data_IF_422068815056
#
_entry.id   IF_422068815056
#
_cell.length_a   1.000
_cell.length_b   1.000
_cell.length_c   1.000
_cell.angle_alpha   90.00
_cell.angle_beta   90.00
_cell.angle_gamma   90.00
#
_symmetry.space_group_name_H-M   'P 1'
#
loop_
_entity.id
_entity.type
_entity.pdbx_description
1 polymer ?
#
# COMPACT_ATOMS: atom_id res chain seq x y z
N UNK A 1 15.31 1.74 -1.56
CA UNK A 1 15.87 0.88 -2.67
C UNK A 1 15.23 0.57 -3.61
N UNK A 2 15.62 1.38 -4.72
CA UNK A 2 14.49 0.82 -5.72
C UNK A 2 15.81 0.60 -6.80
N UNK A 3 15.32 -1.32 -7.13
CA UNK A 3 16.26 -1.92 -8.00
C UNK A 3 15.16 -1.95 -9.69
N UNK A 4 16.01 -1.33 -10.63
CA UNK A 4 15.80 -1.81 -11.97
C UNK A 4 15.84 -2.96 -12.61
N UNK A 5 15.51 -3.43 -13.35
CA UNK A 5 15.58 -4.28 -14.60
C UNK A 5 15.02 -3.94 -16.19
N UNK A 6 15.37 -4.77 -17.49
CA UNK A 6 15.38 -4.30 -18.69
C UNK A 6 14.67 -5.02 -19.24
N UNK A 7 13.82 -4.72 -19.53
CA UNK A 7 12.74 -5.63 -20.97
C UNK A 7 13.34 -5.59 -22.13
N UNK A 8 13.64 -6.71 -22.37
CA UNK A 8 14.09 -7.23 -24.12
C UNK A 8 12.98 -7.78 -24.73
N UNK A 9 13.27 -6.78 -25.97
CA UNK A 9 11.85 -6.70 -27.46
C UNK A 9 12.45 -7.87 -27.87
N UNK A 10 11.25 -8.48 -28.43
CA UNK A 10 11.50 -9.17 -29.83
C UNK A 10 10.13 -9.73 -30.35
N UNK A 11 9.72 -9.22 -31.75
CA UNK A 11 9.21 -9.15 -32.63
C UNK A 11 9.15 -10.19 -33.24
N UNK A 12 7.61 -10.48 -33.70
CA UNK A 12 7.18 -10.62 -35.26
C UNK A 12 5.51 -10.77 -35.16
N UNK A 13 4.59 -10.50 -35.68
CA UNK A 13 4.05 -10.57 -37.09
C UNK A 13 3.71 -11.32 -37.76
N UNK A 14 2.20 -11.73 -37.83
CA UNK A 14 1.58 -12.13 -39.55
C UNK A 14 -0.19 -12.47 -38.69
N UNK A 15 -1.02 -12.02 -39.39
CA UNK A 15 -1.41 -11.59 -40.65
C UNK A 15 -3.10 -12.96 -40.59
N UNK A 16 -4.02 -12.21 -40.46
CA UNK A 16 -5.07 -13.24 -40.75
C UNK A 16 -6.47 -12.55 -41.02
N UNK A 17 -6.88 -12.06 -42.00
CA UNK A 17 -8.37 -11.62 -42.49
C UNK A 17 -9.24 -12.99 -42.39
N UNK A 18 -10.28 -12.57 -41.51
CA UNK A 18 -11.74 -13.15 -41.99
C UNK A 18 -12.65 -12.80 -41.18
N UNK A 19 -13.40 -11.81 -42.34
CA UNK A 19 -15.15 -11.56 -42.67
C UNK A 19 -16.35 -11.69 -41.59
N UNK A 20 -16.95 -10.72 -42.02
CA UNK A 20 -18.20 -9.88 -41.62
C UNK A 20 -19.24 -10.96 -41.48
N UNK A 21 -20.32 -10.87 -40.50
CA UNK A 21 -21.63 -11.05 -40.92
C UNK A 21 -22.74 -10.16 -40.04
N UNK A 22 -23.04 -9.64 -40.90
CA UNK A 22 -24.30 -8.53 -39.98
C UNK A 22 -24.96 -9.79 -39.64
N UNK A 23 -26.34 -9.51 -38.69
CA UNK A 23 -27.72 -9.58 -38.22
C UNK A 23 -27.92 -8.54 -37.22
N UNK A 24 -29.11 -7.57 -38.04
CA UNK A 24 -29.44 -6.72 -36.90
C UNK A 24 -31.17 -7.52 -36.46
N UNK A 25 -31.17 -7.07 -35.64
CA UNK A 25 -32.37 -6.88 -34.37
C UNK A 25 -32.72 -5.89 -33.69
N UNK A 26 -33.74 -4.77 -34.10
CA UNK A 26 -33.91 -4.31 -33.57
C UNK A 26 -35.75 -4.21 -32.68
N UNK A 27 -35.39 -4.35 -31.50
CA UNK A 27 -36.57 -3.97 -30.45
C UNK A 27 -37.33 -3.05 -29.15
N UNK A 28 -37.66 -2.08 -29.73
CA UNK A 28 -38.04 -1.36 -28.41
C UNK A 28 -38.11 -1.66 -26.95
N UNK A 29 -37.28 -0.63 -25.89
CA UNK A 29 -38.23 -0.04 -25.00
C UNK A 29 -38.50 -0.23 -23.90
N UNK A 30 -37.44 -0.57 -22.25
CA UNK A 30 -38.51 -0.20 -21.09
C UNK A 30 -37.29 0.58 -20.59
N UNK A 31 -37.61 1.74 -20.03
CA UNK A 31 -37.05 2.35 -18.71
C UNK A 31 -37.01 1.81 -17.51
N UNK A 32 -36.37 0.88 -16.68
CA UNK A 32 -36.40 0.80 -15.50
C UNK A 32 -35.19 1.59 -14.30
N UNK A 33 -35.37 1.89 -13.44
CA UNK A 33 -34.21 2.12 -12.48
C UNK A 33 -33.13 1.52 -12.08
N UNK A 34 -32.33 1.62 -11.56
CA UNK A 34 -31.25 0.65 -11.28
C UNK A 34 -31.78 0.68 -9.50
N UNK A 35 -31.95 -0.18 -9.24
CA UNK A 35 -32.01 -0.29 -8.01
C UNK A 35 -30.87 -1.57 -7.51
N UNK A 36 -29.71 -1.06 -6.80
CA UNK A 36 -29.05 -1.63 -6.09
C UNK A 36 -29.21 -2.64 -5.73
N UNK A 37 -29.37 -3.96 -6.20
CA UNK A 37 -29.55 -5.09 -5.23
C UNK A 37 -28.40 -6.11 -5.27
N UNK A 38 -27.52 -5.86 -4.13
CA UNK A 38 -25.97 -6.63 -3.75
C UNK A 38 -26.77 -8.20 -3.34
N UNK A 39 -27.05 -8.70 -4.63
CA UNK A 39 -27.38 -10.29 -4.52
C UNK A 39 -26.43 -10.97 -4.13
N UNK A 40 -25.49 -11.18 -2.94
CA UNK A 40 -24.30 -12.17 -2.77
C UNK A 40 -24.80 -13.92 -3.63
N UNK A 41 -24.66 -14.27 -4.56
CA UNK A 41 -24.08 -14.82 -4.84
C UNK A 41 -23.71 -16.35 -4.37
N UNK A 42 -24.32 -17.12 -3.43
CA UNK A 42 -23.46 -18.28 -3.32
C UNK A 42 -24.13 -19.55 -4.09
N UNK A 43 -22.45 -19.73 -4.12
CA UNK A 43 -22.31 -21.07 -4.92
C UNK A 43 -22.65 -22.02 -3.86
N UNK A 44 -22.93 -22.94 -3.04
CA UNK A 44 -23.45 -24.36 -2.87
C UNK A 44 -22.16 -25.04 -3.89
N UNK A 45 -21.47 -25.43 -2.46
CA UNK A 45 -20.72 -26.87 -3.14
C UNK A 45 -21.17 -27.96 -2.06
N UNK A 46 -21.16 -29.03 -2.27
CA UNK A 46 -21.98 -30.32 -1.59
C UNK A 46 -21.71 -30.76 -0.56
N UNK A 47 -20.33 -29.93 0.05
CA UNK A 47 -20.01 -30.12 1.71
C UNK A 47 -20.27 -29.25 2.42
N UNK A 48 -21.47 -27.86 2.49
CA UNK A 48 -21.91 -27.21 3.70
C UNK A 48 -20.74 -26.10 3.80
N UNK A 49 -20.16 -26.32 3.78
CA UNK A 49 -19.38 -24.47 3.73
C UNK A 49 -19.49 -23.67 2.81
N UNK A 50 -20.01 -22.40 2.96
CA UNK A 50 -19.63 -21.30 2.45
C UNK A 50 -18.89 -20.28 1.86
N UNK A 51 -17.79 -20.67 1.37
CA UNK A 51 -16.44 -19.92 1.28
C UNK A 51 -16.93 -18.95 0.77
N UNK A 52 -16.75 -17.91 1.90
CA UNK A 52 -17.59 -16.61 1.34
C UNK A 52 -15.96 -15.69 1.30
N UNK A 53 -15.42 -15.21 0.05
CA UNK A 53 -13.63 -14.14 0.36
C UNK A 53 -14.29 -13.24 1.00
N UNK A 54 -13.67 -12.52 2.16
CA UNK A 54 -14.04 -11.51 3.16
C UNK A 54 -13.65 -10.35 2.44
N UNK A 55 -12.57 -10.78 1.71
CA UNK A 55 -11.64 -9.37 1.41
C UNK A 55 -12.82 -8.82 0.11
N UNK A 56 -12.64 -7.38 -0.50
CA UNK A 56 -13.62 -6.84 -1.43
C UNK A 56 -12.46 -6.25 -2.34
N UNK A 57 -11.35 -5.59 -1.42
CA UNK A 57 -10.69 -4.72 -2.39
C UNK A 57 -9.46 -5.35 -2.73
N UNK A 58 -8.86 -5.93 -1.21
CA UNK A 58 -7.47 -6.63 -2.09
C UNK A 58 -7.25 -7.34 -2.71
N UNK A 59 -6.44 -7.45 -3.52
CA UNK A 59 -5.74 -8.02 -4.64
C UNK A 59 -4.98 -9.50 -4.61
N UNK A 60 -4.18 -9.11 -3.76
CA UNK A 60 -2.99 -9.67 -3.22
C UNK A 60 -3.04 -10.70 -1.97
N UNK A 61 -4.17 -10.89 -1.23
CA UNK A 61 -4.72 -11.46 0.03
C UNK A 61 -6.39 -11.62 -0.13
N UNK A 62 -6.60 -13.15 0.05
CA UNK A 62 -7.98 -13.58 -0.19
C UNK A 62 -8.21 -14.11 0.80
N UNK A 63 -9.06 -14.41 1.48
CA UNK A 63 -9.60 -14.82 2.86
C UNK A 63 -10.98 -15.51 3.10
N UNK A 64 -11.07 -16.79 3.38
CA UNK A 64 -11.90 -17.76 2.86
C UNK A 64 -11.96 -18.83 4.25
N UNK A 65 -12.93 -18.60 5.07
CA UNK A 65 -12.77 -19.14 6.70
C UNK A 65 -11.43 -19.09 7.17
N UNK A 66 -11.20 -20.23 7.73
CA UNK A 66 -9.95 -20.07 8.31
C UNK A 66 -8.88 -20.03 7.44
N UNK A 67 -8.91 -20.42 6.01
CA UNK A 67 -8.10 -20.49 5.11
C UNK A 67 -7.58 -18.78 4.81
N UNK A 68 -6.14 -18.40 4.67
CA UNK A 68 -5.86 -16.94 4.01
C UNK A 68 -4.73 -17.71 2.54
N UNK A 69 -5.13 -17.13 1.75
CA UNK A 69 -3.83 -17.17 0.49
C UNK A 69 -3.31 -15.83 0.44
N UNK A 70 -2.05 -16.08 0.14
CA UNK A 70 -1.26 -14.76 -0.34
C UNK A 70 -0.60 -14.85 -1.42
N UNK A 71 -0.63 -13.79 -2.44
CA UNK A 71 -0.75 -13.78 -3.30
C UNK A 71 1.33 -12.94 -3.73
N UNK A 72 2.18 -14.32 -4.12
CA UNK A 72 3.28 -13.51 -3.68
C UNK A 72 4.16 -12.98 -5.64
N UNK A 73 4.48 -11.66 -5.82
CA UNK A 73 4.83 -11.08 -7.26
C UNK A 73 6.05 -11.11 -7.31
N UNK A 74 6.98 -12.39 -7.28
CA UNK A 74 8.66 -12.12 -7.24
C UNK A 74 9.03 -11.76 -8.60
N UNK A 75 10.42 -10.66 -8.49
CA UNK A 75 10.68 -10.27 -9.81
C UNK A 75 11.04 -11.71 -10.94
N UNK A 76 10.50 -11.43 -11.91
CA UNK A 76 10.71 -12.34 -13.10
C UNK A 76 10.41 -13.83 -12.77
N UNK A 77 10.00 -13.74 -11.73
CA UNK A 77 7.99 -14.95 -11.81
C UNK A 77 7.04 -15.44 -11.99
N UNK A 78 5.92 -16.02 -11.95
CA UNK A 78 4.85 -15.76 -12.36
C UNK A 78 4.51 -15.96 -10.94
N UNK A 79 3.36 -14.55 -10.45
CA UNK A 79 2.42 -14.80 -9.59
C UNK A 79 2.28 -16.11 -8.57
N UNK A 80 2.74 -16.47 -7.55
CA UNK A 80 2.61 -17.83 -6.79
C UNK A 80 1.31 -17.76 -5.84
N UNK A 81 0.73 -18.22 -5.51
CA UNK A 81 0.04 -17.68 -4.58
C UNK A 81 0.19 -19.36 -3.53
N UNK A 82 0.21 -18.43 -2.24
CA UNK A 82 0.62 -19.36 -1.09
C UNK A 82 -0.33 -19.30 -0.39
N UNK A 83 -1.09 -20.71 0.69
CA UNK A 83 -1.98 -21.01 1.37
C UNK A 83 -1.64 -21.27 2.35
N UNK A 84 -2.51 -20.36 3.62
CA UNK A 84 -1.91 -20.73 5.07
C UNK A 84 -3.26 -21.55 5.49
N UNK A 85 -3.43 -22.27 6.96
CA UNK A 85 -4.55 -22.19 7.02
C UNK A 85 -4.84 -22.63 8.83
N UNK A 86 -5.57 -21.01 9.62
CA UNK A 86 -5.41 -20.84 10.97
C UNK A 86 -6.26 -21.67 11.87
N UNK A 87 -5.73 -22.40 12.59
CA UNK A 87 -5.91 -23.04 13.65
C UNK A 87 -6.43 -23.21 14.89
N UNK A 88 -7.20 -23.56 15.95
CA UNK A 88 -6.91 -23.15 17.03
C UNK A 88 -5.50 -23.59 17.91
N UNK A 89 -4.96 -22.91 18.91
CA UNK A 89 -3.74 -22.88 19.63
C UNK A 89 -3.72 -24.41 20.13
N UNK A 90 -4.63 -25.28 20.63
CA UNK A 90 -4.84 -26.56 21.14
C UNK A 90 -4.53 -27.39 20.10
N UNK A 91 -4.82 -27.19 18.70
CA UNK A 91 -4.43 -28.08 17.29
C UNK A 91 -2.92 -28.73 17.38
N UNK A 92 -2.61 -29.00 18.50
CA UNK A 92 -1.26 -29.46 18.48
C UNK A 92 -0.97 -30.26 17.22
N UNK A 93 -1.37 -30.99 16.95
CA UNK A 93 -1.43 -31.75 15.98
C UNK A 93 -1.07 -31.59 14.56
N UNK A 94 -2.27 -30.52 13.81
CA UNK A 94 -2.17 -29.84 12.89
C UNK A 94 -0.83 -28.93 13.04
N UNK A 95 -0.73 -27.83 14.15
CA UNK A 95 0.37 -27.33 14.08
C UNK A 95 2.00 -27.93 14.32
N UNK A 96 2.24 -29.33 14.49
CA UNK A 96 3.29 -30.06 14.19
C UNK A 96 3.89 -30.29 12.94
N UNK A 97 2.76 -31.06 12.27
CA UNK A 97 2.85 -31.51 10.59
C UNK A 97 2.58 -30.28 9.82
N UNK A 98 2.32 -29.28 9.77
CA UNK A 98 1.45 -28.08 8.65
C UNK A 98 2.75 -26.76 8.89
N UNK A 99 3.54 -26.27 8.10
CA UNK A 99 4.26 -25.50 8.67
C UNK A 99 3.88 -24.28 8.23
N UNK A 100 3.01 -24.15 7.18
CA UNK A 100 1.51 -23.10 6.86
C UNK A 100 0.53 -23.36 7.89
N UNK A 101 0.22 -23.91 8.70
CA UNK A 101 -0.61 -24.22 9.94
C UNK A 101 -0.22 -22.80 11.21
N UNK A 102 -0.96 -22.09 10.91
CA UNK A 102 -0.77 -20.60 11.92
C UNK A 102 -1.92 -20.73 13.04
N UNK A 103 -1.26 -20.67 14.69
CA UNK A 103 -2.27 -20.62 15.50
C UNK A 103 -2.43 -19.61 15.70
N UNK A 104 -3.86 -20.03 15.96
CA UNK A 104 -4.88 -18.39 16.42
C UNK A 104 -5.87 -18.67 17.67
N UNK A 105 -6.02 -17.44 18.73
CA UNK A 105 -5.41 -16.10 18.35
C UNK A 105 -3.70 -16.06 18.39
N UNK A 106 -2.90 -15.45 17.32
CA UNK A 106 -1.92 -14.89 17.66
C UNK A 106 -1.24 -14.67 18.86
N UNK A 107 -0.53 -14.92 19.69
CA UNK A 107 0.01 -14.22 21.31
C UNK A 107 1.62 -13.61 20.93
N UNK A 108 1.92 -14.13 20.05
CA UNK A 108 3.66 -14.01 19.41
C UNK A 108 3.84 -14.00 17.95
N UNK A 109 3.98 -12.39 17.42
CA UNK A 109 4.71 -12.30 16.32
C UNK A 109 5.85 -11.86 16.18
N UNK A 110 6.82 -11.62 15.14
CA UNK A 110 7.32 -10.55 14.41
C UNK A 110 7.16 -9.88 13.06
N UNK A 111 7.34 -8.49 13.35
CA UNK A 111 6.90 -7.82 11.91
C UNK A 111 8.19 -7.43 11.22
N UNK A 112 7.93 -7.67 9.68
CA UNK A 112 9.27 -7.04 8.82
C UNK A 112 8.79 -5.64 8.81
N UNK A 113 7.96 -5.03 8.72
CA UNK A 113 7.95 -3.58 8.66
C UNK A 113 6.67 -2.61 9.25
N UNK A 114 6.87 -1.86 9.98
CA UNK A 114 5.94 -0.65 10.66
C UNK A 114 5.16 -0.49 10.53
N UNK A 115 4.71 -0.77 8.65
CA UNK A 115 2.94 -1.03 8.18
C UNK A 115 2.21 -2.20 8.82
N UNK A 116 2.91 -3.27 9.45
CA UNK A 116 2.18 -4.43 9.91
C UNK A 116 1.95 -4.08 11.38
N UNK A 117 2.79 -3.11 11.76
CA UNK A 117 2.55 -3.07 13.30
C UNK A 117 1.56 -2.20 13.70
N UNK A 118 1.37 -1.08 12.46
CA UNK A 118 0.22 0.29 12.54
C UNK A 118 -1.21 -0.80 12.37
N UNK A 119 -1.21 -1.49 12.26
CA UNK A 119 -2.83 -2.46 11.83
C UNK A 119 -2.68 -2.97 13.52
N UNK A 120 -2.06 -3.88 13.74
CA UNK A 120 -1.61 -4.64 15.61
C UNK A 120 -1.74 -3.52 16.33
N UNK A 121 -1.30 -2.08 16.25
CA UNK A 121 -1.20 -1.44 17.14
C UNK A 121 -2.94 -0.56 17.34
N UNK A 122 -3.35 -0.05 16.04
CA UNK A 122 -4.56 0.19 16.11
C UNK A 122 -5.88 -0.80 16.87
N UNK A 123 -5.91 -2.27 16.21
CA UNK A 123 -6.38 -3.31 17.26
C UNK A 123 -6.24 -3.23 18.22
N UNK A 124 -5.11 -2.68 18.92
CA UNK A 124 -4.66 -2.93 20.40
C UNK A 124 -3.90 -4.50 20.26
N UNK A 125 -3.37 -4.67 20.01
CA UNK A 125 -2.24 -5.81 19.83
C UNK A 125 -0.67 -5.49 19.62
N UNK A 126 -0.43 -4.49 19.88
CA UNK A 126 0.86 -4.38 20.09
C UNK A 126 1.75 -5.09 20.68
N UNK A 127 0.82 -5.59 22.22
CA UNK A 127 2.02 -6.30 23.01
C UNK A 127 2.26 -7.68 22.47
N UNK A 128 1.71 -8.14 21.24
CA UNK A 128 1.78 -9.70 20.54
C UNK A 128 3.20 -9.47 20.10
N UNK A 129 3.95 -8.15 19.53
CA UNK A 129 4.95 -7.83 18.75
C UNK A 129 6.06 -8.34 19.63
N UNK A 130 6.98 -9.11 19.32
CA UNK A 130 8.15 -9.86 20.30
C UNK A 130 9.09 -8.88 19.64
N UNK A 131 9.30 -8.75 18.16
CA UNK A 131 10.59 -8.36 17.48
C UNK A 131 9.82 -7.25 16.53
N UNK A 132 10.29 -6.22 15.74
CA UNK A 132 10.50 -5.80 15.14
C UNK A 132 11.96 -5.72 13.98
N UNK A 133 11.88 -5.19 12.84
CA UNK A 133 12.75 -4.78 12.28
C UNK A 133 12.73 -3.75 12.02
N UNK A 134 13.92 -2.57 12.17
CA UNK A 134 14.27 -1.43 12.42
C UNK A 134 13.49 -0.84 13.55
N UNK A 135 13.80 -0.91 14.59
CA UNK A 135 13.01 -0.31 15.65
C UNK A 135 13.02 1.11 15.49
N UNK A 136 14.17 1.79 15.35
CA UNK A 136 14.37 3.02 14.64
C UNK A 136 13.42 3.88 13.51
N UNK A 137 12.69 3.17 12.90
CA UNK A 137 11.53 3.59 12.00
C UNK A 137 10.05 4.01 12.46
N UNK A 138 10.18 3.38 13.67
CA UNK A 138 8.74 3.27 14.49
C UNK A 138 8.69 5.21 15.07
N UNK A 139 7.63 5.02 14.50
CA UNK A 139 7.26 6.43 14.78
C UNK A 139 5.79 6.72 16.26
N UNK A 140 5.60 5.87 16.42
CA UNK A 140 3.79 5.71 17.22
C UNK A 140 4.73 5.33 18.70
N UNK A 141 4.46 6.49 19.52
CA UNK A 141 4.85 6.71 20.72
C UNK A 141 4.69 5.73 21.61
N UNK A 142 3.23 4.70 22.09
CA UNK A 142 3.27 3.64 22.98
C UNK A 142 3.91 2.68 22.52
N UNK A 143 4.06 2.60 21.42
CA UNK A 143 5.00 1.51 20.78
C UNK A 143 6.59 1.51 21.20
N UNK A 144 7.34 3.19 21.21
CA UNK A 144 8.71 3.56 21.50
C UNK A 144 8.30 3.14 23.04
N UNK A 145 7.56 3.34 23.85
CA UNK A 145 7.30 2.99 25.06
C UNK A 145 7.78 1.42 24.95
N UNK A 146 6.96 0.25 24.51
CA UNK A 146 7.40 -1.17 24.80
C UNK A 146 8.61 -1.59 23.77
N UNK A 147 9.76 -0.57 23.00
CA UNK A 147 10.35 -0.86 22.55
C UNK A 147 11.89 -0.31 23.79
N UNK A 148 11.32 0.83 24.01
CA UNK A 148 12.46 1.33 25.44
C UNK A 148 12.59 0.33 26.85
N UNK A 149 11.09 -0.03 27.18
CA UNK A 149 11.02 -1.51 28.06
C UNK A 149 11.88 -2.37 27.59
N UNK A 150 12.57 -3.07 26.56
CA UNK A 150 12.74 -4.12 25.78
C UNK A 150 11.47 -5.17 25.48
N UNK A 151 10.45 -5.03 25.58
CA UNK A 151 9.14 -5.88 25.31
C UNK A 151 9.07 -5.92 23.96
N UNK A 152 9.74 -4.77 23.10
CA UNK A 152 9.69 -5.56 21.57
C UNK A 152 11.00 -4.94 21.04
N UNK A 153 12.09 -6.18 20.59
CA UNK A 153 13.26 -6.04 20.20
C UNK A 153 13.48 -5.55 18.77
N UNK A 154 14.72 -4.93 18.46
CA UNK A 154 15.09 -4.97 16.99
C UNK A 154 16.01 -6.55 16.76
N UNK A 155 15.49 -6.66 15.23
CA UNK A 155 16.31 -7.94 14.77
C UNK A 155 17.12 -7.25 13.57
N UNK A 156 17.81 -5.98 13.15
CA UNK A 156 18.04 -5.71 12.38
C UNK A 156 17.48 -5.45 10.88
N UNK A 157 18.00 -4.90 9.84
CA UNK A 157 17.00 -5.15 8.49
C UNK A 157 16.80 -6.09 8.15
N UNK A 158 15.85 -6.22 7.15
CA UNK A 158 15.61 -7.49 6.48
C UNK A 158 16.39 -7.88 5.27
N UNK A 159 17.39 -7.29 4.71
CA UNK A 159 18.69 -8.10 4.24
C UNK A 159 19.10 -8.70 5.32
N UNK A 160 19.56 -8.50 6.53
CA UNK A 160 20.59 -9.04 7.28
C UNK A 160 19.96 -9.27 8.39
N UNK A 161 18.42 -10.38 8.54
CA UNK A 161 17.92 -9.97 10.15
C UNK A 161 18.86 -10.98 11.34
N UNK A 162 18.46 -10.74 12.35
CA UNK A 162 19.08 -11.42 13.60
C UNK A 162 18.27 -12.59 13.51
N UNK A 163 18.98 -13.69 13.36
CA UNK A 163 17.92 -15.11 13.47
C UNK A 163 18.42 -15.60 14.30
N UNK A 164 18.94 -15.66 15.01
CA UNK A 164 19.13 -16.38 16.72
C UNK A 164 17.96 -15.66 17.15
N UNK A 165 17.78 -14.58 17.24
CA UNK A 165 17.31 -13.93 18.01
C UNK A 165 15.92 -13.95 17.69
N UNK A 166 15.33 -14.30 16.54
CA UNK A 166 14.45 -14.75 16.13
C UNK A 166 13.89 -15.85 16.89
N UNK A 167 14.76 -16.97 16.28
CA UNK A 167 14.58 -18.28 16.75
C UNK A 167 14.27 -18.31 18.38
N UNK A 168 15.29 -17.37 19.16
CA UNK A 168 15.07 -17.60 20.49
C UNK A 168 13.44 -16.52 21.34
N UNK A 169 13.02 -16.30 20.10
CA UNK A 169 11.74 -15.67 20.49
C UNK A 169 10.33 -16.47 20.35
N UNK A 170 10.68 -17.76 19.90
CA UNK A 170 9.55 -18.51 19.30
C UNK A 170 8.36 -17.76 19.06
N UNK A 171 8.45 -17.23 18.20
CA UNK A 171 7.25 -16.52 17.42
C UNK A 171 6.49 -17.45 17.05
N UNK A 172 4.90 -17.53 16.92
CA UNK A 172 3.52 -17.58 16.68
C UNK A 172 3.58 -17.88 15.16
N UNK A 173 4.21 -16.85 14.53
CA UNK A 173 4.39 -16.39 13.09
C UNK A 173 5.27 -14.94 12.46
N UNK A 174 5.66 -15.08 11.93
CA UNK A 174 6.35 -13.63 11.15
C UNK A 174 5.45 -13.52 10.11
N UNK A 175 5.34 -12.15 10.66
CA UNK A 175 4.50 -11.23 8.95
C UNK A 175 5.97 -10.74 8.60
N UNK A 176 6.16 -11.13 7.14
CA UNK A 176 7.11 -10.49 6.11
C UNK A 176 6.81 -10.10 4.79
N UNK A 177 7.53 -9.11 4.23
CA UNK A 177 7.29 -8.92 2.94
C UNK A 177 8.06 -9.03 1.72
N UNK A 178 8.41 -9.45 0.52
CA UNK A 178 9.44 -9.40 -0.49
C UNK A 178 9.38 -7.81 -1.05
N UNK A 179 10.74 -7.94 -1.00
CA UNK A 179 11.22 -7.12 -1.89
C UNK A 179 11.58 -7.71 -3.45
N UNK A 180 11.08 -6.70 -4.64
CA UNK A 180 10.98 -7.72 -5.73
C UNK A 180 12.93 -7.31 -5.86
N UNK A 181 13.10 -9.34 -6.60
CA UNK A 181 14.54 -9.39 -6.48
C UNK A 181 15.01 -10.90 -6.27
N UNK A 182 16.24 -10.81 -6.00
CA UNK A 182 16.75 -11.88 -5.12
C UNK A 182 16.60 -12.21 -3.55
N UNK A 183 15.53 -10.97 -3.12
CA UNK A 183 15.91 -10.82 -1.45
C UNK A 183 15.15 -11.84 -1.13
N UNK A 184 13.92 -12.87 -1.12
CA UNK A 184 13.24 -13.57 -0.71
C UNK A 184 14.12 -14.68 0.39
N UNK A 185 15.51 -14.76 -0.01
CA UNK A 185 16.02 -15.48 0.79
C UNK A 185 16.24 -15.54 1.97
N UNK A 186 15.80 -14.49 2.77
CA UNK A 186 15.50 -14.18 4.20
C UNK A 186 14.24 -15.35 4.24
N UNK A 187 13.42 -15.33 3.74
CA UNK A 187 12.11 -15.83 4.14
C UNK A 187 12.28 -17.48 3.73
N UNK A 188 12.76 -17.52 3.10
CA UNK A 188 13.25 -18.69 3.12
C UNK A 188 14.43 -19.56 3.83
N UNK A 189 15.06 -18.49 4.35
CA UNK A 189 16.01 -18.86 5.46
C UNK A 189 15.38 -19.06 6.65
N UNK A 190 14.31 -18.56 6.82
CA UNK A 190 13.83 -18.62 8.42
C UNK A 190 13.05 -19.39 7.93
N UNK A 191 12.12 -20.00 7.05
CA UNK A 191 11.33 -21.73 6.98
C UNK A 191 12.23 -22.50 6.76
N UNK A 192 13.07 -22.75 6.65
CA UNK A 192 14.06 -23.38 6.85
C UNK A 192 14.54 -24.08 8.31
N UNK A 193 14.60 -22.63 9.16
CA UNK A 193 15.00 -22.90 10.74
C UNK A 193 13.58 -23.14 11.33
N UNK A 194 12.41 -23.61 10.60
CA UNK A 194 11.50 -24.44 10.97
C UNK A 194 10.09 -22.87 11.69
N UNK A 195 10.64 -22.08 11.49
CA UNK A 195 9.52 -20.40 11.97
C UNK A 195 8.31 -20.38 10.80
N UNK A 196 7.19 -20.23 10.96
CA UNK A 196 6.11 -19.69 10.28
C UNK A 196 6.32 -18.42 9.81
N UNK A 197 6.38 -18.19 8.39
CA UNK A 197 6.57 -16.81 7.79
C UNK A 197 5.28 -16.57 6.72
N UNK A 198 4.44 -15.78 7.10
CA UNK A 198 3.34 -15.25 6.32
C UNK A 198 4.28 -14.02 5.22
N UNK A 199 4.30 -14.45 3.96
CA UNK A 199 4.31 -12.94 3.18
C UNK A 199 3.06 -11.91 3.37
N UNK A 200 2.98 -10.63 3.71
CA UNK A 200 1.98 -9.86 3.35
C UNK A 200 2.54 -8.83 2.15
N UNK A 201 1.57 -8.93 1.01
CA UNK A 201 1.82 -7.71 -0.13
C UNK A 201 1.34 -6.59 -0.48
N UNK A 202 0.61 -6.29 1.10
CA UNK A 202 0.11 -4.99 1.41
C UNK A 202 0.56 -3.83 -0.03
N UNK A 203 2.10 -3.86 0.35
CA UNK A 203 2.56 -2.41 -0.98
C UNK A 203 2.64 -3.00 -2.26
N UNK A 204 1.77 -4.03 -2.81
CA UNK A 204 1.89 -3.97 -4.22
C UNK A 204 0.29 -3.44 -4.48
N UNK A 205 -0.49 -3.45 -3.20
CA UNK A 205 -2.05 -3.29 -3.65
C UNK A 205 -2.43 -1.88 -4.14
N UNK A 206 -2.96 -1.98 -5.29
CA UNK A 206 -3.13 -0.57 -5.96
C UNK A 206 -3.82 0.87 -5.62
N UNK A 207 -4.96 0.11 -4.45
CA UNK A 207 -6.03 1.40 -3.81
C UNK A 207 -5.54 1.29 -2.41
N UNK A 208 -5.67 2.57 -1.96
CA UNK A 208 -5.74 2.58 -0.23
C UNK A 208 -6.72 1.76 0.12
N UNK A 209 -7.97 2.08 -0.46
CA UNK A 209 -8.66 0.72 0.78
C UNK A 209 -8.43 -0.90 0.25
N UNK A 210 -7.91 -1.52 -0.65
CA UNK A 210 -7.36 -2.36 -0.78
C UNK A 210 -6.12 -3.08 -0.03
N UNK A 211 -5.46 -1.88 -0.08
CA UNK A 211 -4.21 -1.92 1.25
C UNK A 211 -4.72 -1.80 3.20
N UNK A 212 -5.48 -1.07 3.02
CA UNK A 212 -6.38 -0.83 4.46
C UNK A 212 -7.04 -2.02 4.32
N UNK A 213 -7.50 -2.53 3.77
CA UNK A 213 -8.22 -4.09 3.82
C UNK A 213 -7.66 -4.77 4.52
N UNK A 214 -6.21 -4.89 4.46
CA UNK A 214 -5.42 -6.35 5.54
C UNK A 214 -6.18 -5.89 7.32
N UNK A 215 -6.60 -4.79 7.55
CA UNK A 215 -7.30 -4.77 8.95
C UNK A 215 -7.88 -6.02 8.94
N UNK A 216 -8.14 -6.48 8.42
CA UNK A 216 -9.41 -8.06 8.18
C UNK A 216 -8.50 -8.89 8.59
N UNK A 217 -7.33 -9.41 7.93
CA UNK A 217 -6.53 -10.19 7.92
C UNK A 217 -5.55 -10.50 9.36
N UNK A 218 -5.20 -9.29 9.72
CA UNK A 218 -4.76 -9.16 11.17
C UNK A 218 -5.58 -8.88 12.41
N UNK A 219 -6.83 -8.55 12.37
CA UNK A 219 -8.40 -8.71 13.13
C UNK A 219 -8.60 -10.46 13.36
N UNK A 220 -8.70 -11.08 12.10
CA UNK A 220 -8.81 -12.63 12.09
C UNK A 220 -7.84 -13.42 13.02
N UNK A 221 -5.80 -13.22 12.45
CA UNK A 221 -5.34 -13.87 13.10
C UNK A 221 -5.14 -13.45 14.22
N UNK A 222 -5.94 -11.98 15.16
CA UNK A 222 -5.44 -11.96 16.46
C UNK A 222 -6.74 -11.78 17.21
N UNK A 223 -7.66 -12.58 17.11
CA UNK A 223 -9.09 -12.72 17.52
C UNK A 223 -9.92 -11.22 18.14
N UNK A 224 -9.94 -10.50 16.76
CA UNK A 224 -10.00 -9.15 17.08
C UNK A 224 -11.28 -8.52 15.54
N UNK A 225 -11.61 -9.71 14.77
CA UNK A 225 -12.01 -9.54 13.70
C UNK A 225 -13.65 -8.08 13.81
N UNK A 226 -14.09 -8.64 14.75
CA UNK A 226 -15.07 -7.25 14.70
C UNK A 226 -14.68 -6.14 15.19
N UNK A 227 -13.49 -5.71 15.78
CA UNK A 227 -13.27 -4.47 15.99
C UNK A 227 -12.50 -4.04 14.55
N UNK A 228 -11.96 -5.11 13.53
CA UNK A 228 -11.33 -4.69 12.37
C UNK A 228 -11.94 -4.52 11.58
N UNK A 229 -13.22 -5.08 11.53
CA UNK A 229 -14.63 -4.78 10.52
C UNK A 229 -14.81 -3.59 10.79
N UNK A 230 -15.07 -3.18 11.91
CA UNK A 230 -15.66 -1.90 12.25
C UNK A 230 -14.55 -0.93 11.77
N UNK A 231 -13.31 -0.62 12.24
CA UNK A 231 -12.58 0.02 11.87
C UNK A 231 -12.68 0.13 10.28
N UNK A 232 -11.68 -0.97 10.13
CA UNK A 232 -12.28 -0.63 8.06
C UNK A 232 -13.39 -0.29 7.60
N UNK A 233 -14.77 -1.03 8.10
CA UNK A 233 -16.19 0.01 7.65
C UNK A 233 -15.97 1.51 7.67
N UNK A 234 -15.80 1.87 8.92
CA UNK A 234 -15.69 3.25 9.44
C UNK A 234 -14.54 4.25 8.65
N UNK A 235 -13.55 3.69 8.54
CA UNK A 235 -12.51 4.90 7.37
C UNK A 235 -13.06 4.55 5.98
N UNK A 236 -13.46 3.14 5.55
CA UNK A 236 -13.72 3.13 3.83
C UNK A 236 -14.39 4.04 3.49
N UNK A 237 -15.69 4.09 4.82
CA UNK A 237 -16.94 4.88 4.44
C UNK A 237 -16.22 6.69 4.22
N UNK A 238 -15.21 6.74 5.49
CA UNK A 238 -15.03 8.22 5.80
C UNK A 238 -13.91 8.62 4.03
N UNK A 239 -12.90 7.53 3.77
CA UNK A 239 -12.43 7.99 2.63
C UNK A 239 -13.52 7.76 1.36
N UNK A 240 -14.20 7.47 0.95
CA UNK A 240 -15.11 6.94 0.05
C UNK A 240 -16.25 8.44 -0.43
N UNK A 241 -16.41 8.93 1.19
CA UNK A 241 -16.93 10.18 1.23
C UNK A 241 -16.00 11.12 0.67
N UNK A 242 -14.84 11.48 1.41
CA UNK A 242 -14.43 12.62 1.17
C UNK A 242 -14.13 12.67 -0.64
N UNK A 243 -13.40 11.57 -0.65
CA UNK A 243 -13.28 11.45 -2.22
C UNK A 243 -13.78 11.41 -3.41
N UNK A 244 -15.56 11.52 -2.87
CA UNK A 244 -17.19 11.89 -3.70
C UNK A 244 -17.37 13.16 -3.31
N UNK A 245 -16.81 13.90 -2.24
CA UNK A 245 -16.81 15.36 -1.64
C UNK A 245 -16.19 16.60 -2.96
N UNK A 246 -14.90 15.74 -2.66
CA UNK A 246 -13.59 16.18 -3.47
C UNK A 246 -14.49 16.15 -5.26
N UNK A 247 -14.27 15.01 -5.86
CA UNK A 247 -15.00 15.11 -7.10
C UNK A 247 -15.95 15.78 -7.34
N UNK A 248 -17.04 15.58 -6.62
CA UNK A 248 -18.31 16.53 -6.68
C UNK A 248 -17.78 18.39 -6.84
N UNK A 249 -16.73 18.41 -5.64
CA UNK A 249 -16.86 20.18 -5.86
C UNK A 249 -16.10 20.76 -6.89
N UNK A 250 -14.92 19.54 -7.56
CA UNK A 250 -14.26 20.02 -8.94
C UNK A 250 -15.52 20.19 -9.81
N UNK A 251 -16.15 19.47 -10.25
CA UNK A 251 -17.24 19.33 -11.13
C UNK A 251 -18.32 20.24 -10.68
N UNK A 252 -18.58 20.79 -9.97
CA UNK A 252 -19.88 22.13 -9.43
C UNK A 252 -19.19 23.06 -9.70
N UNK A 253 -18.08 23.36 -9.30
CA UNK A 253 -17.10 24.82 -9.68
C UNK A 253 -16.43 24.78 -11.11
N UNK A 254 -16.25 23.62 -11.92
CA UNK A 254 -15.66 23.75 -12.65
C UNK A 254 -14.07 23.76 -12.62
N UNK A 255 -13.22 23.30 -11.34
CA UNK A 255 -12.23 23.65 -11.16
C UNK A 255 -11.39 22.24 -11.73
N UNK A 256 -10.36 22.78 -12.53
CA UNK A 256 -9.24 21.61 -13.43
C UNK A 256 -8.11 20.65 -12.03
N UNK A 257 -8.42 19.67 -12.91
CA UNK A 257 -7.16 19.19 -12.42
C UNK A 257 -6.02 19.61 -12.31
N UNK A 258 -5.51 19.23 -10.53
CA UNK A 258 -3.93 20.15 -10.52
C UNK A 258 -2.50 18.92 -10.82
N UNK A 259 -1.67 19.52 -11.83
CA UNK A 259 -0.54 18.88 -12.49
C UNK A 259 0.45 19.05 -11.28
N UNK A 260 0.59 17.70 -11.49
CA UNK A 260 1.89 16.64 -10.14
C UNK A 260 2.73 16.21 -10.57
N UNK A 261 4.40 16.98 -10.38
CA UNK A 261 5.32 16.58 -10.39
C UNK A 261 5.61 15.67 -9.02
N UNK A 262 5.78 14.78 -9.48
CA UNK A 262 5.89 13.52 -8.24
C UNK A 262 7.67 13.13 -8.27
N UNK A 263 8.31 12.72 -6.86
CA UNK A 263 9.45 12.81 -6.87
C UNK A 263 10.65 13.02 -7.42
N UNK A 264 11.46 13.22 -7.05
CA UNK A 264 12.83 13.40 -7.57
C UNK A 264 14.01 12.18 -8.22
N UNK A 265 14.71 12.53 -9.12
CA UNK A 265 15.95 11.45 -9.66
C UNK A 265 16.68 10.94 -8.83
N UNK A 266 16.70 9.58 -8.68
CA UNK A 266 17.66 8.52 -8.10
C UNK A 266 18.82 8.11 -8.71
N UNK A 267 20.02 8.72 -8.40
CA UNK A 267 21.13 7.87 -9.67
C UNK A 267 20.37 8.81 -11.05
N UNK A 268 20.13 9.81 -11.20
CA UNK A 268 20.12 10.69 -12.17
C UNK A 268 18.86 9.72 -13.20
N UNK A 269 18.16 8.99 -12.60
CA UNK A 269 16.62 8.53 -13.11
C UNK A 269 15.45 8.60 -12.70
N UNK A 270 14.61 9.43 -13.32
CA UNK A 270 13.27 9.55 -12.30
C UNK A 270 12.59 8.43 -12.53
N UNK A 271 11.62 7.82 -11.37
CA UNK A 271 10.57 6.87 -11.57
C UNK A 271 9.50 7.31 -11.42
N UNK A 272 8.47 7.04 -11.94
CA UNK A 272 7.06 7.91 -12.50
C UNK A 272 6.51 6.89 -12.20
N UNK A 273 5.06 6.32 -11.04
CA UNK A 273 4.66 5.53 -10.98
C UNK A 273 3.27 5.15 -11.93
N UNK A 274 3.20 4.32 -12.35
CA UNK A 274 1.89 3.88 -13.37
C UNK A 274 0.78 4.55 -12.57
N UNK A 275 -0.73 5.00 -13.54
CA UNK A 275 -1.63 5.09 -13.18
C UNK A 275 -2.62 4.07 -12.10
N UNK A 276 -2.43 2.66 -12.54
CA UNK A 276 -2.69 1.95 -11.88
C UNK A 276 -1.92 1.51 -10.42
N UNK A 277 -0.95 2.46 -9.91
CA UNK A 277 -0.48 2.04 -8.80
C UNK A 277 -1.28 3.25 -7.80
N UNK A 278 -1.41 2.49 -6.11
CA UNK A 278 -1.19 3.05 -5.24
C UNK A 278 -1.61 4.69 -4.81
N UNK A 279 -0.14 5.28 -4.91
CA UNK A 279 -0.20 6.38 -4.93
C UNK A 279 -0.47 7.32 -6.38
N UNK A 280 -0.77 6.62 -7.42
CA UNK A 280 -1.39 7.49 -8.36
C UNK A 280 -3.10 7.17 -8.30
N UNK A 281 -3.41 6.18 -7.79
CA UNK A 281 -4.94 6.41 -7.25
C UNK A 281 -4.98 7.42 -5.93
N UNK A 282 -4.50 7.34 -5.05
CA UNK A 282 -4.60 8.49 -4.35
C UNK A 282 -4.50 10.07 -4.54
N UNK A 283 -3.63 10.29 -5.76
CA UNK A 283 -3.49 11.67 -5.78
C UNK A 283 -4.41 12.13 -6.70
N UNK A 284 -5.15 10.80 -8.12
CA UNK A 284 -5.92 11.31 -8.46
C UNK A 284 -7.43 11.32 -8.15
N UNK A 285 -7.56 10.43 -6.59
CA UNK A 285 -8.71 10.48 -5.75
C UNK A 285 -9.23 11.87 -5.14
N UNK A 286 -7.74 12.51 -4.71
CA UNK A 286 -7.52 14.12 -4.20
C UNK A 286 -7.89 15.30 -5.51
N UNK A 287 -8.36 14.73 -6.50
CA UNK A 287 -8.27 15.48 -7.98
C UNK A 287 -7.32 16.19 -8.75
N UNK A 288 -6.02 15.26 -8.07
CA UNK A 288 -4.85 15.42 -9.23
C UNK A 288 -4.45 14.54 -10.11
N UNK A 289 -3.26 15.20 -11.44
CA UNK A 289 -2.71 14.19 -12.41
C UNK A 289 -1.30 14.18 -12.44
N UNK A 290 -0.52 12.86 -12.19
CA UNK A 290 0.61 13.09 -12.31
C UNK A 290 0.75 13.06 -13.76
N UNK A 291 2.08 13.36 -13.90
CA UNK A 291 3.16 14.23 -15.03
C UNK A 291 3.65 13.03 -15.63
N UNK A 292 3.40 12.44 -16.79
CA UNK A 292 4.60 11.10 -16.96
C UNK A 292 3.77 10.05 -17.09
N UNK A 293 2.98 9.88 -16.07
CA UNK A 293 2.53 8.55 -15.71
C UNK A 293 1.89 7.74 -16.94
N UNK A 294 2.09 6.77 -17.23
CA UNK A 294 1.25 6.02 -18.21
C UNK A 294 0.06 5.57 -17.31
N UNK A 295 -1.22 5.67 -17.93
CA UNK A 295 -2.52 5.50 -17.26
C UNK A 295 -2.64 4.15 -17.31
N UNK A 296 -2.35 3.72 -18.13
CA UNK A 296 -2.89 1.52 -17.95
C UNK A 296 -1.79 1.00 -17.10
N UNK A 297 -0.20 1.82 -16.74
CA UNK A 297 0.65 1.00 -16.12
C UNK A 297 0.19 0.78 -14.68
N UNK A 298 0.59 -0.14 -14.04
CA UNK A 298 0.84 -0.60 -12.92
C UNK A 298 2.03 -0.42 -11.91
N UNK A 299 3.54 -0.30 -12.67
CA UNK A 299 4.62 -0.13 -12.24
C UNK A 299 5.27 1.00 -12.37
N UNK A 300 5.93 1.46 -11.55
CA UNK A 300 7.18 2.45 -12.26
C UNK A 300 7.69 2.83 -13.07
N UNK A 301 7.47 3.44 -14.27
CA UNK A 301 8.22 3.88 -15.32
C UNK A 301 9.72 4.72 -14.94
N UNK A 302 11.14 3.94 -15.69
CA UNK A 302 12.30 4.69 -15.79
C UNK A 302 11.83 5.98 -17.27
N UNK A 303 11.99 7.26 -16.47
CA UNK A 303 12.06 8.61 -17.15
C UNK A 303 13.14 9.11 -16.84
N UNK A 304 13.85 9.87 -18.26
CA UNK A 304 15.04 10.57 -18.47
C UNK A 304 14.90 11.70 -17.99
N UNK A 305 16.15 12.42 -16.88
CA UNK A 305 15.88 13.73 -16.38
C UNK A 305 15.10 14.87 -17.56
N UNK A 306 15.78 14.88 -18.80
CA UNK A 306 15.23 15.98 -20.07
C UNK A 306 13.79 15.78 -20.21
N UNK A 307 13.15 14.46 -20.02
CA UNK A 307 11.49 13.95 -20.36
C UNK A 307 10.95 14.79 -19.50
N UNK A 308 11.23 14.63 -17.86
CA UNK A 308 10.24 14.72 -16.85
C UNK A 308 10.70 16.29 -16.96
N UNK A 309 11.74 16.82 -16.80
CA UNK A 309 12.10 18.41 -17.12
C UNK A 309 11.19 19.20 -17.79
N UNK A 310 11.08 18.87 -19.24
CA UNK A 310 9.93 19.26 -19.98
C UNK A 310 8.59 19.39 -19.66
N UNK A 311 8.09 18.00 -18.81
CA UNK A 311 7.04 17.85 -18.54
C UNK A 311 6.43 18.96 -17.32
N UNK A 312 7.57 19.10 -16.83
CA UNK A 312 7.86 19.79 -15.48
C UNK A 312 7.30 21.33 -15.15
N UNK A 313 7.57 21.85 -16.41
CA UNK A 313 6.81 23.17 -16.89
C UNK A 313 5.15 22.95 -16.91
N UNK A 314 4.68 22.34 -16.85
CA UNK A 314 3.67 22.62 -16.58
C UNK A 314 2.98 22.29 -15.06
N UNK A 315 3.85 21.92 -14.19
CA UNK A 315 3.74 21.33 -12.84
C UNK A 315 2.82 22.93 -11.86
N UNK A 316 1.97 22.44 -11.08
CA UNK A 316 1.13 23.54 -10.43
C UNK A 316 2.34 23.10 -8.89
N UNK A 317 2.02 21.82 -8.55
CA UNK A 317 2.31 21.23 -7.18
C UNK A 317 3.49 20.08 -7.66
N UNK A 318 4.74 20.03 -6.92
CA UNK A 318 5.83 19.08 -6.49
C UNK A 318 5.27 18.52 -5.30
N UNK A 319 5.24 17.10 -5.43
CA UNK A 319 5.40 16.52 -4.42
C UNK A 319 6.51 15.58 -3.99
N UNK A 320 6.92 14.73 -2.98
CA UNK A 320 7.93 14.06 -2.25
C UNK A 320 9.27 14.04 -3.22
N UNK A 321 9.91 15.24 -3.24
CA UNK A 321 11.38 15.38 -3.43
C UNK A 321 12.21 14.65 -2.33
N UNK A 322 12.40 13.52 -2.13
CA UNK A 322 12.99 12.78 -0.99
C UNK A 322 13.04 12.80 0.18
N UNK A 323 13.91 13.18 0.92
CA UNK A 323 14.24 13.77 1.75
C UNK A 323 14.78 15.01 2.28
N UNK A 324 14.14 16.24 1.20
CA UNK A 324 14.61 18.06 0.78
C UNK A 324 13.94 17.92 1.78
N UNK A 325 14.67 18.93 2.56
CA UNK A 325 13.30 19.83 3.62
C UNK A 325 13.21 21.65 3.35
N UNK A 326 14.26 21.80 2.39
CA UNK A 326 14.40 23.13 2.02
C UNK A 326 14.53 23.41 0.52
N UNK A 327 13.86 24.69 -0.22
CA UNK A 327 14.30 25.32 -1.07
C UNK A 327 15.76 25.40 -1.72
N UNK A 328 16.47 25.88 -0.64
CA UNK A 328 18.05 26.00 -0.59
C UNK A 328 18.86 24.37 -1.02
N UNK A 329 18.13 23.33 -0.74
CA UNK A 329 18.80 22.34 -0.54
C UNK A 329 18.17 21.87 -1.95
N UNK A 330 17.19 21.72 -2.38
CA UNK A 330 16.57 21.14 -3.59
C UNK A 330 17.36 22.41 -4.78
N UNK A 331 17.63 23.46 -5.11
CA UNK A 331 18.17 23.78 -6.02
C UNK A 331 19.79 23.64 -5.51
N UNK A 332 20.34 23.17 -4.64
CA UNK A 332 21.56 22.80 -4.66
C UNK A 332 21.96 21.27 -5.61
N UNK A 333 20.70 20.83 -5.19
CA UNK A 333 20.81 19.29 -6.24
C UNK A 333 20.78 19.24 -7.44
N UNK A 334 19.57 20.75 -7.74
CA UNK A 334 20.07 20.59 -9.52
C UNK A 334 19.79 22.14 -9.01
N UNK A 335 20.58 22.84 -9.75
CA UNK A 335 19.88 24.41 -10.08
C UNK A 335 18.97 24.75 -11.61
N UNK A 336 18.24 23.66 -11.81
CA UNK A 336 17.49 23.60 -12.61
C UNK A 336 15.87 23.78 -12.37
N UNK A 337 15.83 23.18 -11.34
CA UNK A 337 14.74 23.11 -10.39
C UNK A 337 14.05 24.39 -10.11
N UNK A 338 14.75 25.50 -10.03
CA UNK A 338 14.48 27.13 -9.75
C UNK A 338 14.01 27.72 -10.87
N UNK A 339 13.61 26.62 -12.72
CA UNK A 339 12.82 26.95 -13.29
C UNK A 339 11.22 26.48 -13.03
N UNK A 340 11.33 25.25 -12.73
CA UNK A 340 9.77 24.20 -12.66
C UNK A 340 8.77 25.43 -12.03
N UNK A 341 8.02 25.89 -11.93
CA UNK A 341 6.42 26.80 -12.04
C UNK A 341 6.34 26.39 -10.09
N UNK A 342 6.17 25.02 -9.79
CA UNK A 342 5.74 24.80 -8.74
C UNK A 342 6.98 25.20 -7.58
N UNK A 343 8.27 25.03 -7.64
CA UNK A 343 9.45 25.68 -7.08
C UNK A 343 9.31 27.21 -7.09
N UNK A 344 9.03 27.67 -8.00
CA UNK A 344 9.21 29.13 -7.90
C UNK A 344 7.71 30.14 -7.38
N UNK A 345 6.90 29.22 -7.34
CA UNK A 345 5.22 29.29 -6.72
C UNK A 345 5.49 29.18 -5.37
N UNK A 346 6.79 28.48 -4.71
CA UNK A 346 6.68 27.32 -3.50
C UNK A 346 5.52 26.89 -3.33
N UNK A 347 5.25 25.51 -4.27
CA UNK A 347 4.15 24.70 -4.07
C UNK A 347 5.53 23.52 -4.35
N UNK A 348 5.84 23.20 -3.19
CA UNK A 348 6.33 21.97 -2.80
C UNK A 348 6.53 21.17 -2.03
N UNK A 349 6.06 20.23 -1.57
CA UNK A 349 5.51 19.70 -0.33
C UNK A 349 6.04 18.26 -0.35
N UNK A 350 6.71 18.04 0.94
CA UNK A 350 7.07 16.40 1.18
C UNK A 350 6.14 15.34 2.56
N UNK A 351 6.52 14.52 2.41
CA UNK A 351 5.65 13.62 3.40
C UNK A 351 6.60 13.29 4.74
N UNK A 352 7.20 13.96 5.02
CA UNK A 352 7.91 14.18 6.08
C UNK A 352 7.18 14.81 7.03
N UNK A 353 6.43 14.95 7.58
CA UNK A 353 6.19 15.79 8.62
C UNK A 353 5.74 15.16 9.78
N UNK A 354 6.17 13.92 10.17
CA UNK A 354 6.20 12.64 10.93
C UNK A 354 6.82 12.09 11.09
N UNK A 355 8.14 12.10 10.98
CA UNK A 355 9.50 11.43 10.67
C UNK A 355 10.49 11.68 11.87
N UNK A 356 10.54 10.03 12.24
CA UNK A 356 11.89 9.91 13.13
C UNK A 356 13.71 10.27 12.59
N UNK A 357 13.85 10.82 13.61
CA UNK A 357 15.28 11.17 13.38
C UNK A 357 16.27 9.89 13.01
N UNK A 358 15.46 8.54 12.54
CA UNK A 358 16.04 7.07 11.87
C UNK A 358 15.88 7.18 10.94
N UNK A 359 15.02 7.92 9.83
CA UNK A 359 14.00 7.99 9.18
C UNK A 359 13.12 7.08 8.71
N UNK A 360 12.44 6.86 9.52
CA UNK A 360 11.23 6.42 9.73
C UNK A 360 9.73 7.37 9.39
N UNK A 361 8.90 7.15 8.38
CA UNK A 361 8.02 8.32 8.22
C UNK A 361 6.44 7.54 8.81
N UNK A 362 5.93 8.11 9.40
CA UNK A 362 4.62 7.88 9.89
C UNK A 362 3.62 7.95 8.37
N UNK A 363 3.75 8.34 7.60
CA UNK A 363 3.43 8.13 6.31
C UNK A 363 2.96 6.89 5.71
N UNK A 364 4.22 5.89 6.12
CA UNK A 364 4.49 4.58 5.24
C UNK A 364 3.39 4.21 7.05
N UNK A 365 3.55 3.95 8.15
CA UNK A 365 3.17 3.66 9.57
C UNK A 365 1.74 3.80 9.62
N UNK A 366 1.22 4.75 10.07
CA UNK A 366 0.17 5.15 10.58
C UNK A 366 -0.69 5.69 9.30
N UNK A 367 -0.53 6.17 8.40
CA UNK A 367 -0.95 6.63 6.95
C UNK A 367 -0.89 4.98 6.18
N UNK A 368 -0.71 4.23 6.74
CA UNK A 368 -1.18 2.76 5.78
C UNK A 368 -2.58 2.50 6.22
N UNK A 369 -2.83 2.78 7.72
CA UNK A 369 -4.44 2.23 8.23
C UNK A 369 -5.12 3.15 8.36
N UNK A 370 -4.53 4.56 7.94
CA UNK A 370 -5.37 6.16 7.96
C UNK A 370 -5.33 6.60 6.44
N UNK A 371 -5.81 6.42 5.12
CA UNK A 371 -5.36 6.80 4.29
C UNK A 371 -6.58 7.70 4.18
N UNK A 372 -7.62 8.06 4.55
CA UNK A 372 -8.63 9.21 4.16
C UNK A 372 -8.07 10.27 4.80
N UNK A 373 -7.04 10.30 6.00
CA UNK A 373 -6.38 11.24 6.54
C UNK A 373 -5.18 12.01 5.58
N UNK A 374 -4.31 10.86 4.55
CA UNK A 374 -3.43 11.39 3.33
C UNK A 374 -4.26 11.93 2.24
N UNK A 375 -5.48 11.54 1.81
CA UNK A 375 -6.38 12.11 1.11
C UNK A 375 -6.58 13.26 1.65
N UNK A 376 -7.35 13.55 2.65
CA UNK A 376 -7.41 15.05 2.96
C UNK A 376 -6.30 16.31 3.10
N UNK A 377 -5.26 15.47 3.42
CA UNK A 377 -4.06 16.32 2.87
C UNK A 377 -3.79 16.49 1.55
N UNK A 378 -3.82 15.93 0.96
CA UNK A 378 -3.65 15.96 -0.55
C UNK A 378 -4.80 16.95 -1.24
N UNK A 379 -6.01 16.81 -0.85
CA UNK A 379 -7.18 17.90 -1.40
C UNK A 379 -6.52 19.00 -1.02
N UNK A 380 -6.40 19.04 0.64
CA UNK A 380 -5.90 20.52 1.37
C UNK A 380 -4.71 21.37 0.32
N UNK A 381 -3.91 20.46 -0.04
CA UNK A 381 -2.47 20.64 -0.95
C UNK A 381 -3.23 21.62 -2.11
N UNK A 382 -3.63 20.78 -3.01
CA UNK A 382 -4.45 20.73 -4.17
C UNK A 382 -5.34 21.82 -4.77
N UNK A 383 -6.41 21.36 -3.83
CA UNK A 383 -7.76 22.50 -3.76
C UNK A 383 -7.78 22.49 -2.33
N UNK A 384 -7.59 24.28 -1.82
CA UNK A 384 -7.36 23.89 -0.66
C UNK A 384 -9.20 24.71 -0.25
N UNK A 385 -9.79 24.90 -1.50
CA UNK A 385 -11.34 25.98 -1.77
C UNK A 385 -12.17 25.07 -1.42
N UNK A 386 -11.62 23.57 -1.66
CA UNK A 386 -12.78 22.40 -1.27
C UNK A 386 -12.50 21.86 0.20
N UNK A 387 -11.00 22.08 0.69
CA UNK A 387 -10.64 21.54 2.04
C UNK A 387 -11.15 22.03 3.37
N UNK A 388 -11.61 21.13 4.53
CA UNK A 388 -12.31 22.17 5.83
C UNK A 388 -11.57 23.51 6.21
N UNK A 389 -11.94 24.70 6.50
CA UNK A 389 -11.08 25.54 7.24
C UNK A 389 -10.07 25.48 8.42
N UNK A 390 -8.98 25.33 8.49
CA UNK A 390 -8.19 25.35 9.76
C UNK A 390 -7.94 24.14 9.81
N UNK A 391 -7.92 22.69 8.53
CA UNK A 391 -7.47 22.01 9.54
C UNK A 391 -5.75 22.07 8.81
N UNK A 392 -4.89 21.47 10.03
CA UNK A 392 -3.50 21.60 9.84
C UNK A 392 -3.34 20.19 8.81
N UNK A 393 -2.21 19.79 7.87
CA UNK A 393 -1.84 18.47 7.36
C UNK A 393 -1.26 17.80 8.66
N UNK A 394 -1.12 16.42 8.19
CA UNK A 394 -1.30 15.68 9.07
C UNK A 394 0.39 15.02 8.65
N UNK A 395 0.46 14.90 7.43
CA UNK A 395 1.34 13.60 7.11
C UNK A 395 2.35 14.61 5.80
N UNK A 396 2.05 15.71 5.71
CA UNK A 396 2.60 16.58 4.90
C UNK A 396 3.11 18.20 5.41
N UNK A 397 4.10 18.41 5.05
CA UNK A 397 4.76 19.65 5.29
C UNK A 397 5.64 20.72 4.00
N UNK A 398 5.29 21.51 3.62
CA UNK A 398 5.54 22.39 2.88
C UNK A 398 6.96 22.61 2.93
N UNK A 399 7.85 22.59 1.95
CA UNK A 399 9.48 23.21 1.93
C UNK A 399 9.93 24.78 2.66
N UNK A 400 10.77 24.85 3.59
CA UNK A 400 11.10 26.02 3.54
C UNK A 400 12.11 26.63 2.93
#
# INVERSE_FOLDING_TARGET
>A
MSYIFPARFSSRITGGLFFLLMLTFVSAGCRNAVRSDNKRIAKSNEDGISVVNSMQYAEYLKISGDTVKTINEWKGKTPVAETFILVPRDSAKLLANNPNAIPVPVRSCVCMSTSFLAYLNVLGQSSSVKALSGTQFVYNEDVKKLIAEGKIADIGAESAPNYEKIMSLKPDVIFAYGISGNDNTYIEKLRHLGLRVIPINDYLERTPLAKMEYFKFFGLVTGTEHSADSIFASRAKAYVKIKNDCAKGLADRHIKKTKVLLNMPFKGIWYIPGGKNYTSNLIKDAGGEILGTDPEGSSSAQVSFEKIYALAAHADIWLHPNTVSTFAALAADNPLYKKIPAFSKKQVYNNTKRSTPGGGSDFWESGAVEPQEILQDLIQIMHPELAPKGRELKYYIPLK
#
